data_IF_117854016260
#
_entry.id   IF_117854016260
#
_cell.length_a   1.000
_cell.length_b   1.000
_cell.length_c   1.000
_cell.angle_alpha   90.00
_cell.angle_beta   90.00
_cell.angle_gamma   90.00
#
_symmetry.space_group_name_H-M   'P 1'
#
loop_
_entity.id
_entity.type
_entity.pdbx_description
1 polymer ?
#
# COMPACT_ATOMS: atom_id res chain seq x y z
N UNK A 1 6.28 37.10 32.50
CA UNK A 1 6.86 37.03 31.95
C UNK A 1 8.11 35.84 32.04
N UNK A 2 7.26 34.39 31.18
CA UNK A 2 7.83 33.13 31.71
C UNK A 2 8.35 32.80 30.07
N UNK A 3 9.94 32.41 30.11
CA UNK A 3 10.59 32.16 29.24
C UNK A 3 9.99 30.69 28.64
N UNK A 4 10.15 30.89 27.69
CA UNK A 4 9.77 29.80 26.41
C UNK A 4 11.32 28.83 26.35
N UNK A 5 11.50 27.57 26.75
CA UNK A 5 12.67 26.92 27.04
C UNK A 5 12.67 25.92 25.64
N UNK A 6 13.34 26.84 24.92
CA UNK A 6 13.61 25.75 22.87
C UNK A 6 14.20 24.84 23.39
N UNK A 7 13.70 23.93 23.17
CA UNK A 7 14.18 22.50 23.60
C UNK A 7 15.02 22.19 22.59
N UNK A 8 16.53 22.15 22.37
CA UNK A 8 17.66 22.06 21.15
C UNK A 8 17.28 20.28 21.04
N UNK A 9 16.67 20.23 19.25
CA UNK A 9 16.47 19.11 18.88
C UNK A 9 18.12 18.58 18.80
N UNK A 10 18.84 17.22 19.48
CA UNK A 10 19.76 16.83 19.75
C UNK A 10 19.99 15.87 18.34
N UNK A 11 19.59 16.03 17.27
CA UNK A 11 20.08 15.36 16.13
C UNK A 11 20.72 13.99 16.65
N UNK A 12 20.05 12.77 17.32
CA UNK A 12 20.43 11.68 17.13
C UNK A 12 21.00 10.87 16.54
N UNK A 13 22.75 11.34 16.20
CA UNK A 13 22.92 10.53 15.11
C UNK A 13 22.97 8.69 14.77
N UNK A 14 22.80 8.09 16.53
CA UNK A 14 22.82 6.48 16.18
C UNK A 14 21.18 6.06 15.28
N UNK A 15 20.56 6.70 15.49
CA UNK A 15 19.15 7.02 14.64
C UNK A 15 19.09 6.20 13.25
N UNK A 16 20.12 7.66 12.71
CA UNK A 16 20.67 7.88 11.44
C UNK A 16 21.29 6.16 10.80
N UNK A 17 22.32 5.84 11.82
CA UNK A 17 23.33 4.20 11.51
C UNK A 17 22.32 3.22 11.90
N UNK A 18 21.42 3.33 12.11
CA UNK A 18 20.40 1.89 12.63
C UNK A 18 19.46 2.10 11.58
N UNK A 19 18.95 3.12 10.86
CA UNK A 19 18.34 3.59 9.85
C UNK A 19 18.57 3.01 8.62
N UNK A 20 19.74 3.74 8.54
CA UNK A 20 20.49 3.78 6.88
C UNK A 20 20.59 2.32 6.35
N UNK A 21 20.84 1.29 6.69
CA UNK A 21 20.74 -0.07 6.46
C UNK A 21 19.32 -0.17 5.54
N UNK A 22 17.84 0.37 6.25
CA UNK A 22 16.83 -0.44 6.17
C UNK A 22 16.27 0.67 4.51
N UNK A 23 17.23 1.63 5.05
CA UNK A 23 16.65 3.33 3.84
C UNK A 23 17.58 2.75 2.64
N UNK A 24 18.68 2.30 2.71
CA UNK A 24 19.78 1.59 1.38
C UNK A 24 19.01 0.65 1.27
N UNK A 25 18.73 -0.67 1.32
CA UNK A 25 17.76 -1.50 0.82
C UNK A 25 16.59 -1.31 0.59
N UNK A 26 15.32 -0.55 1.46
CA UNK A 26 14.27 0.03 0.67
C UNK A 26 14.65 1.01 -0.87
N UNK A 27 15.41 1.51 -0.69
CA UNK A 27 15.82 2.90 -1.26
C UNK A 27 15.88 2.19 -2.68
N UNK A 28 16.78 1.00 -2.71
CA UNK A 28 17.84 0.55 -3.81
C UNK A 28 16.69 -0.65 -4.37
N UNK A 29 15.89 -1.11 -3.80
CA UNK A 29 14.84 -2.29 -4.54
C UNK A 29 13.32 -1.95 -4.43
N UNK A 30 12.83 -0.71 -3.89
CA UNK A 30 11.62 -0.25 -4.44
C UNK A 30 11.48 0.93 -4.94
N UNK A 31 12.41 1.76 -4.65
CA UNK A 31 12.18 3.57 -4.81
C UNK A 31 13.01 3.53 -6.46
N UNK A 32 14.45 2.65 -6.50
CA UNK A 32 14.86 3.32 -7.54
C UNK A 32 14.00 2.23 -8.95
N UNK A 33 13.62 1.08 -9.16
CA UNK A 33 12.58 0.52 -9.69
C UNK A 33 11.25 1.70 -9.83
N UNK A 34 10.88 2.21 -8.86
CA UNK A 34 9.21 2.73 -9.31
C UNK A 34 9.73 4.26 -10.10
N UNK A 35 11.52 4.70 -10.15
CA UNK A 35 11.19 5.79 -10.99
C UNK A 35 11.65 5.29 -12.09
N UNK A 36 12.50 3.94 -12.79
CA UNK A 36 12.54 3.25 -13.90
C UNK A 36 11.27 3.09 -14.37
N UNK A 37 10.08 2.58 -13.72
CA UNK A 37 9.14 2.47 -14.29
C UNK A 37 8.10 3.75 -14.83
N UNK A 38 8.04 5.00 -13.78
CA UNK A 38 7.91 6.24 -13.85
C UNK A 38 8.69 6.71 -15.64
N UNK A 39 9.82 6.41 -15.62
CA UNK A 39 10.71 7.21 -16.99
C UNK A 39 10.09 6.46 -17.82
N UNK A 40 10.02 4.61 -17.72
CA UNK A 40 9.14 4.25 -18.56
C UNK A 40 7.56 4.38 -19.61
N UNK A 41 7.44 4.98 -18.43
CA UNK A 41 5.77 5.51 -18.68
C UNK A 41 5.77 6.74 -19.72
N UNK A 42 6.69 7.10 -19.92
CA UNK A 42 7.05 8.42 -20.90
C UNK A 42 7.55 7.87 -22.44
N UNK A 43 8.02 6.70 -22.07
CA UNK A 43 8.83 5.93 -23.27
C UNK A 43 7.51 4.98 -23.73
N UNK A 44 7.77 4.41 -25.45
CA UNK A 44 6.97 3.37 -25.98
C UNK A 44 7.87 2.87 -26.83
N UNK A 45 8.08 1.47 -26.69
CA UNK A 45 8.64 0.28 -27.45
C UNK A 45 7.76 0.63 -28.75
N UNK A 46 8.35 0.59 -30.02
CA UNK A 46 7.93 1.07 -31.70
C UNK A 46 9.16 0.04 -32.29
N UNK A 47 9.10 -1.02 -32.36
CA UNK A 47 10.08 -1.55 -33.70
C UNK A 47 11.73 -1.91 -32.80
N UNK A 48 11.26 -2.48 -32.17
CA UNK A 48 12.83 -2.88 -30.75
C UNK A 48 13.39 -1.35 -30.26
N UNK A 49 12.65 -0.38 -31.05
CA UNK A 49 13.31 1.00 -30.73
C UNK A 49 12.81 1.63 -28.94
N UNK A 50 13.14 2.22 -28.39
CA UNK A 50 12.59 3.08 -27.35
C UNK A 50 12.39 4.31 -27.38
N UNK A 51 11.36 4.74 -27.94
CA UNK A 51 11.14 6.28 -28.47
C UNK A 51 10.52 7.04 -27.11
N UNK A 52 10.94 8.15 -27.22
CA UNK A 52 10.32 9.06 -26.07
C UNK A 52 9.04 9.25 -26.31
N UNK A 53 7.90 9.41 -26.13
CA UNK A 53 6.61 10.26 -26.43
C UNK A 53 5.77 11.01 -25.72
N UNK A 54 6.72 10.85 -24.21
CA UNK A 54 5.90 12.21 -23.63
C UNK A 54 4.70 11.59 -22.86
N UNK A 55 3.68 12.12 -22.79
CA UNK A 55 2.23 12.08 -21.86
C UNK A 55 1.67 11.19 -23.13
N UNK A 56 1.78 10.74 -24.14
CA UNK A 56 0.86 10.14 -25.24
C UNK A 56 0.58 8.75 -24.41
N UNK A 57 0.93 8.37 -23.72
CA UNK A 57 0.44 7.03 -23.19
C UNK A 57 -0.62 7.12 -22.16
N UNK A 58 -0.51 8.53 -21.30
CA UNK A 58 -1.55 8.58 -20.78
C UNK A 58 -2.47 8.84 -21.64
N UNK A 59 -2.73 9.80 -22.33
CA UNK A 59 -3.96 10.52 -23.81
C UNK A 59 -4.07 9.05 -24.17
N UNK A 60 -3.76 7.99 -24.74
CA UNK A 60 -4.34 7.06 -24.78
C UNK A 60 -4.92 6.34 -23.76
N UNK A 61 -4.34 6.12 -22.83
CA UNK A 61 -4.95 5.38 -21.53
C UNK A 61 -6.51 5.97 -21.04
N UNK A 62 -6.03 7.38 -21.10
CA UNK A 62 -7.52 8.05 -20.30
C UNK A 62 -8.34 8.53 -21.82
N UNK A 63 -8.39 8.25 -22.86
CA UNK A 63 -8.92 9.49 -23.91
C UNK A 63 -9.60 8.21 -24.96
N UNK A 64 -8.62 7.57 -25.21
CA UNK A 64 -8.71 6.35 -26.30
C UNK A 64 -10.18 5.46 -26.20
N UNK A 65 -10.83 5.68 -27.01
CA UNK A 65 -12.45 4.52 -26.77
C UNK A 65 -11.79 3.36 -26.25
N UNK A 66 -11.02 2.29 -27.09
CA UNK A 66 -10.78 1.18 -26.68
C UNK A 66 -9.83 0.91 -25.11
N UNK A 67 -8.91 1.46 -24.63
CA UNK A 67 -8.55 1.75 -23.69
C UNK A 67 -8.91 2.48 -21.96
N UNK A 68 -9.45 3.40 -22.61
CA UNK A 68 -10.14 4.20 -21.87
C UNK A 68 -11.34 2.92 -20.72
N UNK A 69 -12.53 2.77 -21.64
CA UNK A 69 -13.46 1.64 -20.74
C UNK A 69 -12.88 0.64 -20.13
N UNK A 70 -11.70 0.43 -20.15
CA UNK A 70 -11.45 -0.64 -19.76
C UNK A 70 -10.45 0.01 -18.20
N UNK A 71 -9.63 0.63 -18.74
CA UNK A 71 -9.34 1.88 -17.21
C UNK A 71 -10.30 1.82 -16.26
N UNK A 72 -11.46 3.07 -16.68
CA UNK A 72 -12.41 3.30 -16.02
C UNK A 72 -12.95 2.10 -15.16
N UNK A 73 -13.41 1.12 -16.13
CA UNK A 73 -14.15 0.04 -15.38
C UNK A 73 -13.22 -0.09 -14.11
N UNK A 74 -12.42 -0.77 -14.33
CA UNK A 74 -11.12 -1.50 -13.72
C UNK A 74 -11.24 -0.54 -12.40
N UNK A 75 -11.11 0.99 -12.22
CA UNK A 75 -10.46 1.98 -11.18
C UNK A 75 -12.34 2.02 -10.88
N UNK A 76 -13.35 1.91 -11.43
CA UNK A 76 -14.55 1.89 -10.38
C UNK A 76 -14.73 0.61 -9.78
N UNK A 77 -14.22 -0.46 -10.13
CA UNK A 77 -14.26 -1.61 -9.12
C UNK A 77 -13.26 -1.40 -8.45
N UNK A 78 -12.57 -1.17 -8.45
CA UNK A 78 -11.21 -0.89 -7.42
C UNK A 78 -11.43 0.19 -6.22
N UNK A 79 -12.33 1.12 -6.67
CA UNK A 79 -12.75 1.82 -5.60
C UNK A 79 -14.14 1.59 -4.87
N UNK A 80 -14.84 0.72 -5.74
CA UNK A 80 -16.22 0.26 -5.07
C UNK A 80 -16.05 -1.22 -4.40
N UNK A 81 -14.71 -1.76 -4.42
CA UNK A 81 -14.07 -2.79 -3.69
C UNK A 81 -13.19 -2.25 -2.58
N UNK A 82 -12.68 -1.28 -2.64
CA UNK A 82 -12.02 -0.21 -1.57
C UNK A 82 -13.21 0.18 -0.53
N UNK A 83 -13.96 0.84 -0.72
CA UNK A 83 -15.44 1.43 -0.05
C UNK A 83 -15.74 0.14 0.49
N UNK A 84 -16.41 -0.85 0.46
CA UNK A 84 -16.69 -1.83 0.91
C UNK A 84 -15.70 -2.48 1.62
N UNK A 85 -14.67 -2.82 1.32
CA UNK A 85 -13.61 -3.41 1.92
C UNK A 85 -13.18 -2.44 3.90
N UNK A 86 -13.58 -0.86 3.40
CA UNK A 86 -13.01 -0.25 4.18
C UNK A 86 -14.61 -0.11 5.25
N UNK A 87 -15.62 -0.23 4.49
CA UNK A 87 -17.06 0.13 5.52
C UNK A 87 -17.58 -1.20 6.48
N UNK A 88 -17.13 -2.23 5.68
CA UNK A 88 -17.56 -3.70 6.17
C UNK A 88 -16.65 -4.65 6.37
N UNK A 89 -15.62 -4.75 5.61
CA UNK A 89 -14.52 -5.94 6.40
C UNK A 89 -13.94 -5.20 7.71
N UNK A 90 -13.43 -3.51 7.69
CA UNK A 90 -12.70 -2.76 8.65
C UNK A 90 -13.18 -3.38 9.75
N UNK A 91 -14.71 -2.55 10.20
CA UNK A 91 -15.76 -2.57 11.32
C UNK A 91 -16.22 -4.09 11.86
N UNK A 92 -16.29 -4.98 11.03
CA UNK A 92 -16.25 -6.10 11.58
C UNK A 92 -15.26 -6.96 11.82
N UNK A 93 -13.66 -6.68 11.59
CA UNK A 93 -12.42 -7.19 12.52
C UNK A 93 -12.75 -5.83 13.56
N UNK A 94 -12.95 -5.30 13.37
CA UNK A 94 -12.80 -4.24 14.41
C UNK A 94 -13.55 -4.89 15.67
N UNK A 95 -15.22 -5.03 15.79
CA UNK A 95 -16.28 -5.59 16.13
C UNK A 95 -15.91 -6.57 16.85
N UNK A 96 -15.16 -7.85 15.67
CA UNK A 96 -14.84 -9.21 16.24
C UNK A 96 -13.44 -8.89 17.27
N UNK A 97 -12.73 -8.19 17.33
CA UNK A 97 -11.46 -8.16 18.19
C UNK A 97 -12.12 -7.28 19.65
N UNK A 98 -13.01 -6.20 19.58
CA UNK A 98 -13.66 -5.99 20.29
C UNK A 98 -14.23 -7.23 21.31
N UNK A 99 -14.94 -7.85 20.97
CA UNK A 99 -15.31 -8.88 21.37
C UNK A 99 -14.67 -9.81 21.71
N UNK A 100 -13.81 -10.42 21.45
CA UNK A 100 -12.68 -11.39 21.48
C UNK A 100 -11.75 -10.48 22.80
N UNK A 101 -11.51 -9.37 23.05
CA UNK A 101 -11.07 -8.78 24.02
C UNK A 101 -11.96 -8.48 25.61
N UNK A 102 -13.10 -8.29 25.28
CA UNK A 102 -13.76 -8.44 26.58
C UNK A 102 -13.20 -9.90 27.89
N UNK A 103 -13.25 -9.82 29.26
CA UNK A 103 -12.95 -10.26 29.52
C UNK A 103 -14.10 -11.26 30.30
N UNK A 104 -15.42 -10.95 30.07
CA UNK A 104 -16.16 -12.16 30.19
C UNK A 104 -16.37 -13.59 29.09
N UNK A 105 -15.61 -13.34 28.29
CA UNK A 105 -15.77 -14.63 27.05
C UNK A 105 -14.99 -15.98 27.61
N UNK A 106 -15.99 -16.97 27.80
CA UNK A 106 -15.18 -18.05 27.82
C UNK A 106 -14.59 -19.02 26.70
N UNK A 107 -13.37 -19.61 26.77
CA UNK A 107 -12.87 -19.94 25.76
C UNK A 107 -12.37 -18.83 24.67
N UNK A 108 -12.11 -17.97 25.20
CA UNK A 108 -11.31 -16.51 24.26
C UNK A 108 -10.13 -18.03 23.22
N UNK A 109 -9.44 -18.19 23.98
CA UNK A 109 -8.24 -18.80 22.84
C UNK A 109 -8.56 -19.81 21.89
N UNK A 110 -9.68 -20.24 21.84
CA UNK A 110 -10.44 -21.37 21.13
C UNK A 110 -10.93 -20.28 19.52
N UNK A 111 -11.68 -19.64 19.96
CA UNK A 111 -12.17 -18.69 18.92
C UNK A 111 -10.98 -17.60 18.18
N UNK A 112 -10.12 -17.32 18.97
CA UNK A 112 -8.61 -16.27 18.63
C UNK A 112 -8.02 -17.40 17.44
N UNK A 113 -7.92 -18.40 17.73
CA UNK A 113 -7.32 -19.49 16.76
C UNK A 113 -8.14 -19.83 15.33
N UNK A 114 -9.45 -20.12 16.12
CA UNK A 114 -10.50 -20.75 14.61
C UNK A 114 -10.32 -19.27 13.57
N UNK A 115 -10.39 -18.27 13.96
CA UNK A 115 -10.06 -16.74 13.45
C UNK A 115 -9.04 -16.36 12.48
N UNK A 116 -7.99 -17.42 13.12
CA UNK A 116 -6.49 -16.29 12.68
C UNK A 116 -5.93 -17.82 12.05
N UNK A 117 -6.28 -18.54 11.98
CA UNK A 117 -5.80 -20.47 11.33
C UNK A 117 -5.92 -19.96 9.82
N UNK A 118 -7.01 -19.33 9.54
CA UNK A 118 -6.98 -19.43 7.43
C UNK A 118 -5.91 -18.33 7.55
N UNK A 119 -5.41 -17.37 8.43
CA UNK A 119 -4.31 -15.98 7.74
C UNK A 119 -3.26 -16.87 7.92
N UNK A 120 -2.70 -17.68 8.53
CA UNK A 120 -1.63 -18.40 8.41
C UNK A 120 -1.09 -19.27 7.14
N UNK A 121 -2.80 -19.52 6.56
CA UNK A 121 -2.57 -20.71 5.09
C UNK A 121 -2.30 -19.75 4.35
N UNK A 122 -1.49 -20.43 3.39
CA UNK A 122 -1.05 -19.65 1.99
C UNK A 122 -1.82 -19.69 0.92
N UNK A 123 -2.07 -18.16 0.61
CA UNK A 123 -3.12 -17.76 -0.16
C UNK A 123 -3.44 -18.23 -1.43
N UNK A 124 -2.48 -19.46 -1.90
CA UNK A 124 -2.26 -20.25 -3.07
C UNK A 124 -3.34 -21.24 -2.94
N UNK A 125 -3.64 -21.57 -1.50
CA UNK A 125 -4.19 -23.08 -1.37
C UNK A 125 -5.69 -22.52 -1.23
N UNK A 126 -6.03 -21.38 -1.18
CA UNK A 126 -7.44 -20.72 -0.87
C UNK A 126 -8.03 -20.31 -1.94
#
# INVERSE_FOLDING_TARGET
MAAETRAKRTIRWHVGVFLAPAVLVYTAFMILPLFGTLQLSLFRNIEQSQVFVGFSNFRTLFGDPNWSVNFWNALRNNVWFFIIHMLVQNPIGILLAALLSSPRLRFTAFYRTAIFVPTILSFVIV
#
